data_IF_890715648549
#
_entry.id   IF_890715648549
#
_cell.length_a   1.000
_cell.length_b   1.000
_cell.length_c   1.000
_cell.angle_alpha   90.00
_cell.angle_beta   90.00
_cell.angle_gamma   90.00
#
_symmetry.space_group_name_H-M   'P 1'
#
loop_
_entity.id
_entity.type
_entity.pdbx_description
1 polymer ?
#
# COMPACT_ATOMS: atom_id res chain seq x y z
N UNK A 1 10.88 5.25 4.76
CA UNK A 1 10.92 4.19 5.28
C UNK A 1 10.30 3.06 4.98
N UNK A 2 10.84 1.85 4.93
CA UNK A 2 9.76 1.05 4.75
C UNK A 2 9.14 0.06 5.48
N UNK A 3 7.85 -0.38 5.52
CA UNK A 3 7.15 -0.73 6.68
C UNK A 3 6.49 -2.28 5.93
N UNK A 4 6.44 -3.48 6.96
CA UNK A 4 5.74 -4.53 5.97
C UNK A 4 4.54 -4.32 7.81
N UNK A 5 3.11 -5.68 6.67
CA UNK A 5 2.60 -6.21 7.87
C UNK A 5 1.26 -6.87 6.86
N UNK A 6 0.77 -6.86 7.79
CA UNK A 6 -0.87 -8.05 7.42
C UNK A 6 -2.00 -7.23 7.50
N UNK A 7 -3.20 -6.82 6.86
CA UNK A 7 -4.40 -6.00 6.69
C UNK A 7 -5.11 -7.10 6.83
N UNK A 8 -6.31 -7.22 7.15
CA UNK A 8 -7.61 -8.21 6.48
C UNK A 8 -6.73 -9.60 6.25
N UNK A 9 -5.91 -10.07 6.79
CA UNK A 9 -5.00 -11.04 6.07
C UNK A 9 -3.96 -11.07 5.02
N UNK A 10 -4.33 -10.09 4.29
CA UNK A 10 -3.18 -9.58 3.16
C UNK A 10 -2.24 -9.21 3.88
N UNK A 11 -1.02 -10.04 2.92
CA UNK A 11 0.67 -9.11 3.39
C UNK A 11 0.51 -8.01 2.61
N UNK A 12 1.46 -7.08 3.22
CA UNK A 12 1.78 -6.20 2.02
C UNK A 12 3.23 -5.04 3.07
N UNK A 13 3.78 -4.69 1.91
CA UNK A 13 5.18 -3.70 2.12
C UNK A 13 4.51 -2.49 1.73
N UNK A 14 5.41 -1.45 2.18
CA UNK A 14 5.03 -0.10 1.59
C UNK A 14 6.63 0.94 2.23
N UNK A 15 5.86 2.49 1.26
CA UNK A 15 7.65 2.86 1.32
C UNK A 15 6.73 4.51 2.01
N UNK A 16 7.12 4.32 3.46
CA UNK A 16 6.63 5.74 3.79
C UNK A 16 7.36 6.26 4.52
N UNK A 17 7.08 7.93 3.88
CA UNK A 17 7.42 9.30 4.34
C UNK A 17 7.03 10.44 5.12
N UNK A 18 7.82 11.13 5.72
CA UNK A 18 7.18 11.77 6.90
C UNK A 18 6.57 12.45 6.40
N UNK A 19 6.61 13.12 5.05
CA UNK A 19 5.43 14.29 4.39
C UNK A 19 4.43 13.38 3.53
N UNK A 20 3.44 13.98 3.14
CA UNK A 20 2.37 13.45 1.89
C UNK A 20 3.25 13.81 0.79
N UNK A 21 3.36 13.72 -0.76
CA UNK A 21 3.75 14.27 -2.18
C UNK A 21 3.04 14.33 -2.79
N UNK A 22 3.35 14.50 -4.41
CA UNK A 22 2.99 13.81 -5.58
C UNK A 22 2.68 13.25 -6.29
N UNK A 23 3.74 12.15 -5.44
CA UNK A 23 3.85 10.69 -5.81
C UNK A 23 3.45 9.99 -5.19
N UNK A 24 2.84 10.04 -3.59
CA UNK A 24 2.23 9.37 -2.54
C UNK A 24 0.22 9.01 -3.41
N UNK A 25 0.03 8.38 -2.56
CA UNK A 25 -1.47 7.29 -2.93
C UNK A 25 -2.11 8.91 -2.16
N UNK A 26 -3.17 9.06 -3.33
CA UNK A 26 -3.77 10.35 -3.09
C UNK A 26 -2.99 11.84 -2.56
N UNK A 27 -1.99 11.81 -2.58
CA UNK A 27 -1.02 12.96 -2.42
C UNK A 27 -0.61 12.96 -0.94
N UNK A 28 -0.23 11.32 -0.65
CA UNK A 28 0.05 11.70 1.06
C UNK A 28 1.37 10.67 1.18
N UNK A 29 1.42 10.39 2.32
CA UNK A 29 2.79 9.92 2.93
C UNK A 29 3.41 8.70 2.43
N UNK A 30 2.49 7.94 1.66
CA UNK A 30 2.73 6.26 0.95
C UNK A 30 3.20 6.45 -0.86
N UNK A 31 4.30 6.06 -0.96
CA UNK A 31 4.82 6.90 -2.42
C UNK A 31 4.95 4.95 -3.02
N UNK A 32 4.99 3.60 -2.04
CA UNK A 32 5.14 2.44 -2.65
C UNK A 32 4.26 1.92 -2.13
N UNK A 33 3.78 1.07 -2.94
CA UNK A 33 2.88 -0.38 -1.75
C UNK A 33 2.29 -1.48 -2.93
N UNK A 34 3.08 -2.56 -2.24
CA UNK A 34 2.45 -3.94 -2.55
C UNK A 34 1.33 -4.57 -1.96
N UNK A 35 0.64 -5.34 -2.16
CA UNK A 35 -0.24 -5.80 -1.47
C UNK A 35 -0.51 -7.68 -2.15
N UNK A 36 -0.39 -8.42 -0.84
CA UNK A 36 0.14 -9.88 -1.61
C UNK A 36 -1.19 -10.74 -1.49
N UNK A 37 -1.92 -11.18 -2.50
CA UNK A 37 -3.24 -12.20 -1.87
C UNK A 37 -2.84 -13.55 -1.29
N UNK A 38 -3.43 -14.75 -0.91
CA UNK A 38 -3.35 -15.65 -0.12
C UNK A 38 -2.24 -16.27 -0.90
N UNK A 39 -2.14 -16.22 -2.31
CA UNK A 39 -1.48 -16.96 -2.77
C UNK A 39 0.14 -16.60 -3.14
N UNK A 40 0.15 -15.94 -2.70
CA UNK A 40 1.93 -14.77 -2.81
C UNK A 40 1.48 -14.05 -3.94
N UNK A 41 0.94 -13.99 -4.78
CA UNK A 41 0.81 -12.95 -5.90
C UNK A 41 0.44 -11.51 -5.48
N UNK A 42 1.08 -10.69 -6.16
CA UNK A 42 0.58 -9.25 -5.62
C UNK A 42 -0.91 -8.79 -6.29
N UNK A 43 -1.85 -8.17 -5.85
CA UNK A 43 -3.17 -7.73 -5.97
C UNK A 43 -3.11 -6.63 -6.05
N UNK A 44 -2.40 -5.22 -5.77
CA UNK A 44 -1.74 -4.45 -5.79
C UNK A 44 -0.84 -3.72 -5.69
N UNK A 45 -0.19 -2.96 -6.59
CA UNK A 45 0.60 -2.60 -6.81
C UNK A 45 1.03 -1.36 -7.18
N UNK A 46 1.54 -0.11 -6.58
CA UNK A 46 1.50 1.04 -6.65
C UNK A 46 3.57 1.91 -6.59
N UNK A 47 3.53 2.28 -7.37
CA UNK A 47 5.04 2.99 -7.26
C UNK A 47 5.14 4.10 -8.16
N UNK A 48 5.14 5.31 -7.32
CA UNK A 48 4.60 6.69 -7.53
C UNK A 48 3.61 7.10 -8.65
N UNK A 49 2.93 5.90 -9.08
CA UNK A 49 1.63 5.75 -9.54
C UNK A 49 0.83 4.39 -9.89
N UNK A 50 0.09 4.38 -10.30
CA UNK A 50 -0.65 2.83 -9.89
C UNK A 50 -0.07 1.96 -10.70
N UNK A 51 -0.02 0.86 -10.70
CA UNK A 51 0.44 -0.30 -11.43
C UNK A 51 -0.81 -0.92 -11.59
N UNK A 52 -1.24 -1.68 -11.17
CA UNK A 52 -2.52 -2.53 -10.68
C UNK A 52 -3.33 -2.34 -9.60
N UNK A 53 -4.54 -2.60 -9.54
CA UNK A 53 -5.28 -2.68 -8.69
C UNK A 53 -6.50 -3.64 -8.74
N UNK A 54 -6.15 -4.67 -8.54
CA UNK A 54 -7.20 -5.77 -8.10
C UNK A 54 -7.51 -5.86 -6.13
N UNK A 55 -6.82 -5.09 -5.46
CA UNK A 55 -7.70 -4.89 -4.09
C UNK A 55 -9.24 -4.88 -4.18
N UNK A 56 -9.98 -5.72 -3.06
CA UNK A 56 -11.18 -5.86 -2.50
C UNK A 56 -11.17 -3.97 -1.99
N UNK A 57 -12.18 -3.87 -2.34
CA UNK A 57 -12.96 -2.59 -1.72
C UNK A 57 -12.63 -2.15 -0.57
N UNK A 58 -11.87 -0.90 -0.07
CA UNK A 58 -11.54 -0.52 1.08
C UNK A 58 -10.29 -0.94 1.79
N UNK A 59 -9.65 -1.99 1.00
CA UNK A 59 -8.27 -2.87 1.73
C UNK A 59 -7.47 -1.73 1.26
N UNK A 60 -7.03 -0.69 0.30
CA UNK A 60 -5.88 -0.35 0.20
C UNK A 60 -6.27 1.19 1.02
N UNK A 61 -7.34 1.73 1.63
CA UNK A 61 -7.30 2.57 2.79
C UNK A 61 -6.86 2.25 3.92
N UNK A 62 -7.21 0.66 4.59
CA UNK A 62 -6.95 0.59 5.92
C UNK A 62 -5.64 -0.14 5.59
N UNK A 63 -4.73 -0.80 4.70
CA UNK A 63 -3.35 -0.76 4.57
C UNK A 63 -2.76 0.12 4.56
N UNK A 64 -3.49 1.69 4.20
CA UNK A 64 -2.27 3.46 4.24
C UNK A 64 -2.36 3.44 5.70
N UNK A 65 -3.79 3.22 6.50
CA UNK A 65 -3.97 3.48 7.51
C UNK A 65 -3.21 2.74 8.55
N UNK A 66 -3.03 1.68 8.62
CA UNK A 66 -1.83 0.85 9.47
C UNK A 66 -0.35 0.76 9.18
N UNK A 67 -0.29 1.20 7.96
CA UNK A 67 1.43 1.94 7.22
C UNK A 67 1.80 2.88 8.00
N UNK A 68 0.78 4.06 8.06
CA UNK A 68 1.02 5.44 8.45
C UNK A 68 0.36 5.58 10.21
N UNK A 69 0.71 4.70 10.91
CA UNK A 69 0.41 4.76 12.36
C UNK A 69 1.71 5.33 12.70
#
# INVERSE_FOLDING_TARGET
>A
MWKKGTTDGYRWEAKVYTNGSMFGIDNGRVSKLSIYGANGSAIYAYDRGLDMDNAPEGLVSRVIEAATK
#
